data_IF_597146348553
#
_entry.id   IF_597146348553
#
_cell.length_a   1.000
_cell.length_b   1.000
_cell.length_c   1.000
_cell.angle_alpha   90.00
_cell.angle_beta   90.00
_cell.angle_gamma   90.00
#
_symmetry.space_group_name_H-M   'P 1'
#
loop_
_entity.id
_entity.type
_entity.pdbx_description
1 polymer ?
#
# COMPACT_ATOMS: atom_id res chain seq x y z
N UNK A 1 -30.86 -11.12 -6.89
CA UNK A 1 -30.04 -12.14 -7.15
C UNK A 1 -28.72 -11.90 -7.89
N UNK A 2 -28.24 -10.36 -7.71
CA UNK A 2 -26.91 -9.98 -7.73
C UNK A 2 -26.51 -9.22 -6.40
N UNK A 3 -27.03 -9.54 -5.25
CA UNK A 3 -26.73 -9.20 -4.12
C UNK A 3 -24.85 -8.77 -3.80
N UNK A 4 -24.35 -7.76 -4.27
CA UNK A 4 -23.05 -7.51 -4.26
C UNK A 4 -22.52 -8.00 -3.10
N UNK A 5 -21.30 -9.00 -3.63
CA UNK A 5 -20.56 -9.67 -2.59
C UNK A 5 -20.07 -8.54 -1.69
N UNK A 6 -20.64 -8.98 -0.39
CA UNK A 6 -21.09 -8.34 0.64
C UNK A 6 -19.52 -8.15 1.62
N UNK A 7 -19.45 -7.40 2.80
CA UNK A 7 -17.72 -7.20 3.70
C UNK A 7 -17.92 -8.60 3.96
N UNK A 8 -18.97 -9.19 4.43
CA UNK A 8 -18.59 -10.96 4.80
C UNK A 8 -18.02 -11.65 3.96
N UNK A 9 -18.34 -11.52 2.78
CA UNK A 9 -17.81 -12.87 1.65
C UNK A 9 -16.26 -12.32 1.48
N UNK A 10 -16.66 -10.71 1.19
CA UNK A 10 -14.48 -10.34 1.46
C UNK A 10 -13.63 -10.88 2.62
N UNK A 11 -14.54 -10.89 3.47
CA UNK A 11 -14.13 -11.16 4.93
C UNK A 11 -13.46 -12.56 5.24
N UNK A 12 -14.55 -13.59 4.62
CA UNK A 12 -14.01 -14.92 4.24
C UNK A 12 -13.16 -15.08 3.57
N UNK A 13 -13.16 -14.64 2.34
CA UNK A 13 -11.91 -14.56 1.15
C UNK A 13 -10.64 -13.87 1.85
N UNK A 14 -10.54 -13.00 2.55
CA UNK A 14 -9.35 -12.61 2.89
C UNK A 14 -8.62 -13.91 4.20
N UNK A 15 -9.70 -14.23 5.07
CA UNK A 15 -9.61 -15.49 5.74
C UNK A 15 -8.65 -16.17 5.26
N UNK A 16 -9.43 -16.67 4.18
CA UNK A 16 -8.64 -17.95 3.01
C UNK A 16 -7.27 -17.70 2.89
N UNK A 17 -7.02 -16.35 2.30
CA UNK A 17 -5.83 -16.01 1.77
C UNK A 17 -5.14 -15.78 2.85
N UNK A 18 -5.28 -15.80 3.77
CA UNK A 18 -4.41 -15.19 5.37
C UNK A 18 -4.17 -16.53 5.53
N UNK A 19 -4.77 -17.20 5.76
CA UNK A 19 -4.33 -19.11 5.86
C UNK A 19 -3.34 -19.25 5.02
N UNK A 20 -3.65 -18.88 3.60
CA UNK A 20 -2.58 -19.86 2.43
C UNK A 20 -1.17 -18.95 2.32
N UNK A 21 -1.33 -17.51 2.98
CA UNK A 21 0.07 -17.29 2.27
C UNK A 21 0.47 -16.61 3.69
N UNK A 22 -0.52 -16.80 5.14
CA UNK A 22 -0.29 -16.34 6.53
C UNK A 22 -0.39 -14.83 6.59
N UNK A 23 -1.02 -14.71 7.98
CA UNK A 23 -0.92 -13.25 7.93
C UNK A 23 0.08 -12.17 8.51
N UNK A 24 1.39 -12.90 8.33
CA UNK A 24 2.40 -11.92 7.27
C UNK A 24 3.01 -11.74 6.52
N UNK A 25 2.81 -12.57 5.47
CA UNK A 25 3.41 -12.05 3.99
C UNK A 25 2.06 -11.19 2.99
N UNK A 26 1.05 -11.15 3.71
CA UNK A 26 0.36 -9.74 3.06
C UNK A 26 1.12 -8.08 3.57
N UNK A 27 1.35 -8.10 4.53
CA UNK A 27 1.38 -6.66 5.19
C UNK A 27 2.72 -6.42 4.66
N UNK A 28 3.85 -7.81 4.96
CA UNK A 28 4.93 -7.69 4.19
C UNK A 28 5.71 -7.35 2.70
N UNK A 29 4.75 -8.08 2.17
CA UNK A 29 4.66 -7.79 0.46
C UNK A 29 4.08 -6.13 -0.14
N UNK A 30 3.09 -6.27 0.78
CA UNK A 30 2.26 -4.20 0.64
C UNK A 30 3.68 -3.61 0.89
N UNK A 31 4.46 -3.94 2.33
CA UNK A 31 5.26 -3.06 2.15
C UNK A 31 5.66 -2.39 0.98
N UNK A 32 7.04 -3.49 0.77
CA UNK A 32 7.74 -3.42 -0.60
C UNK A 32 7.09 -3.06 -1.99
N UNK A 33 5.84 -3.31 -1.91
CA UNK A 33 4.87 -3.04 -3.10
C UNK A 33 4.41 -1.08 -2.86
N UNK A 34 4.62 -1.26 -1.76
CA UNK A 34 4.11 0.59 -1.43
C UNK A 34 5.31 1.54 -1.55
N UNK A 35 6.46 1.04 -1.21
CA UNK A 35 7.71 1.72 -1.09
C UNK A 35 7.68 2.20 -2.91
N UNK A 36 7.88 0.48 -3.68
CA UNK A 36 7.79 0.76 -5.03
C UNK A 36 7.06 2.09 -5.64
N UNK A 37 5.79 1.74 -5.57
CA UNK A 37 4.74 2.51 -5.74
C UNK A 37 5.29 4.17 -5.53
N UNK A 38 5.53 4.22 -4.46
CA UNK A 38 5.90 5.69 -3.98
C UNK A 38 6.67 6.32 -4.87
N UNK A 39 8.14 5.44 -5.04
CA UNK A 39 9.05 5.81 -5.60
C UNK A 39 8.67 6.40 -7.34
N UNK A 40 7.92 4.99 -8.31
CA UNK A 40 7.05 5.40 -8.67
C UNK A 40 6.53 6.74 -9.28
N UNK A 41 5.66 7.15 -8.49
CA UNK A 41 4.95 8.26 -8.41
C UNK A 41 6.01 8.93 -8.16
N UNK A 42 6.62 9.83 -7.38
CA UNK A 42 7.49 10.43 -7.45
C UNK A 42 7.96 10.82 -8.85
N UNK A 43 8.60 9.63 -9.38
CA UNK A 43 9.28 9.59 -10.81
C UNK A 43 8.60 10.42 -11.76
N UNK A 44 7.28 10.53 -11.75
CA UNK A 44 6.30 10.49 -12.59
C UNK A 44 5.72 11.89 -12.25
N UNK A 45 5.69 12.12 -10.98
CA UNK A 45 5.17 13.91 -10.66
C UNK A 45 6.75 14.69 -10.54
N UNK A 46 7.79 13.72 -10.96
CA UNK A 46 9.04 14.86 -11.52
C UNK A 46 9.12 15.08 -12.68
N UNK A 47 8.26 14.41 -13.34
CA UNK A 47 8.57 14.47 -15.15
C UNK A 47 7.29 15.83 -15.66
N UNK A 48 6.19 16.01 -14.33
CA UNK A 48 5.18 16.51 -15.04
C UNK A 48 5.04 17.83 -14.71
N UNK A 49 5.80 18.62 -12.96
CA UNK A 49 6.29 20.12 -12.77
C UNK A 49 7.13 20.63 -12.02
N UNK A 50 8.48 21.51 -12.21
CA UNK A 50 9.34 21.53 -11.45
C UNK A 50 8.64 22.68 -9.89
N UNK A 51 7.67 22.15 -9.41
CA UNK A 51 7.00 22.91 -8.24
C UNK A 51 6.34 22.07 -7.30
N UNK A 52 6.59 22.26 -5.89
CA UNK A 52 5.57 21.76 -5.01
C UNK A 52 5.60 19.87 -4.73
N UNK A 53 6.18 19.73 -4.10
CA UNK A 53 5.88 18.67 -2.95
C UNK A 53 7.67 18.41 -2.11
N UNK A 54 7.79 19.30 -1.50
CA UNK A 54 8.65 18.70 0.33
C UNK A 54 7.29 18.65 0.70
N UNK A 55 7.56 17.33 1.68
CA UNK A 55 6.27 16.84 2.62
C UNK A 55 6.72 15.28 2.92
N UNK A 56 7.58 15.06 4.05
CA UNK A 56 7.95 13.85 4.79
C UNK A 56 9.49 13.66 4.29
N UNK A 57 10.48 14.51 4.67
CA UNK A 57 11.11 13.72 5.66
C UNK A 57 11.04 14.61 6.76
N UNK A 58 10.13 13.44 8.10
CA UNK A 58 10.63 13.32 9.46
C UNK A 58 11.44 13.69 9.59
N UNK A 59 12.02 15.23 10.31
CA UNK A 59 12.74 14.85 11.42
C UNK A 59 13.17 13.78 12.12
N UNK A 60 14.25 12.34 11.88
CA UNK A 60 14.81 12.15 12.89
C UNK A 60 16.67 12.70 13.54
N UNK A 61 16.11 13.84 14.26
CA UNK A 61 16.62 14.59 15.37
C UNK A 61 17.05 13.93 16.62
N UNK A 62 17.66 12.71 16.50
CA UNK A 62 18.28 12.44 17.65
C UNK A 62 20.07 12.30 17.82
N UNK A 63 21.28 13.32 17.45
CA UNK A 63 22.08 13.78 18.10
C UNK A 63 22.62 14.73 18.46
#
# INVERSE_FOLDING_TARGET
MLSTVGPTEIAVIAIVILILFGGKKLPEMGRGLGESFREFKKAFRSKKEPSSAKATEGEEEKK
#
